data_IF_478603259833
#
_entry.id   IF_478603259833
#
_cell.length_a   1.000
_cell.length_b   1.000
_cell.length_c   1.000
_cell.angle_alpha   90.00
_cell.angle_beta   90.00
_cell.angle_gamma   90.00
#
_symmetry.space_group_name_H-M   'P 1'
#
loop_
_entity.id
_entity.type
_entity.pdbx_description
1 polymer ?
#
# COMPACT_ATOMS: atom_id res chain seq x y z
N UNK A 1 -5.80 10.75 27.63
CA UNK A 1 -4.62 10.27 27.46
C UNK A 1 -2.93 10.54 26.78
N UNK A 2 -1.83 11.02 26.91
CA UNK A 2 -1.18 11.79 26.00
C UNK A 2 -1.29 11.00 24.52
N UNK A 3 -0.81 11.38 23.54
CA UNK A 3 -1.10 10.33 22.68
C UNK A 3 0.83 9.73 22.42
N UNK A 4 0.91 8.46 22.16
CA UNK A 4 1.62 7.54 22.25
C UNK A 4 2.93 8.00 21.02
N UNK A 5 2.22 8.89 19.75
CA UNK A 5 2.83 8.79 18.40
C UNK A 5 3.55 10.13 19.35
N UNK A 6 4.73 10.04 18.29
CA UNK A 6 6.16 10.87 18.71
C UNK A 6 5.91 12.28 17.67
N UNK A 7 5.98 13.13 18.25
CA UNK A 7 6.08 14.08 17.84
C UNK A 7 7.01 14.57 16.52
N UNK A 8 6.00 15.51 15.60
CA UNK A 8 6.60 16.10 14.66
C UNK A 8 6.33 17.39 13.88
N UNK A 9 7.49 17.87 13.29
CA UNK A 9 7.53 19.34 12.74
C UNK A 9 7.35 19.16 11.13
N UNK A 10 6.92 20.38 10.83
CA UNK A 10 6.51 20.57 9.31
C UNK A 10 7.02 21.91 8.48
N UNK A 11 7.84 21.59 7.67
CA UNK A 11 7.90 23.08 6.96
C UNK A 11 7.42 22.75 5.12
N UNK A 12 6.73 23.81 4.68
CA UNK A 12 6.65 23.77 3.38
C UNK A 12 7.69 24.72 2.84
N UNK A 13 8.22 24.30 0.97
CA UNK A 13 9.41 25.27 0.60
C UNK A 13 7.90 26.26 -0.52
N UNK A 14 8.81 27.24 -0.79
CA UNK A 14 8.36 27.86 -1.67
C UNK A 14 7.52 26.97 -3.46
N UNK A 15 8.43 26.18 -3.08
CA UNK A 15 8.25 24.94 -4.49
C UNK A 15 6.69 24.22 -4.45
N UNK A 16 6.44 24.01 -2.87
CA UNK A 16 5.32 23.11 -2.76
C UNK A 16 5.97 22.35 -1.88
N UNK A 17 7.57 21.66 -1.97
CA UNK A 17 7.70 20.14 -1.37
C UNK A 17 7.75 20.48 0.40
N UNK A 18 6.60 19.19 0.97
CA UNK A 18 6.78 19.57 2.52
C UNK A 18 7.59 18.48 2.59
N UNK A 19 8.25 19.24 4.08
CA UNK A 19 9.23 18.32 4.34
C UNK A 19 8.17 17.65 6.09
N UNK A 20 8.88 16.66 6.63
CA UNK A 20 8.35 16.74 7.78
C UNK A 20 9.61 15.86 8.33
N UNK A 21 9.65 16.46 9.68
CA UNK A 21 10.35 15.92 10.63
C UNK A 21 10.33 14.94 11.81
N UNK A 22 10.20 13.44 11.76
CA UNK A 22 10.13 13.25 13.64
C UNK A 22 11.53 12.60 14.20
N UNK A 23 11.72 13.22 15.01
CA UNK A 23 12.83 13.54 15.78
C UNK A 23 12.51 12.51 16.97
N UNK A 24 13.27 11.05 16.74
CA UNK A 24 13.49 9.78 17.82
C UNK A 24 14.47 10.24 18.68
N UNK A 25 14.21 10.60 20.20
CA UNK A 25 15.09 10.75 21.47
C UNK A 25 15.51 9.04 21.79
N UNK A 26 16.72 8.59 20.64
CA UNK A 26 16.48 7.34 20.87
C UNK A 26 17.90 6.78 21.25
N UNK A 27 19.37 7.73 20.87
CA UNK A 27 20.55 7.48 20.50
C UNK A 27 21.25 6.54 19.77
N UNK A 28 20.64 5.90 18.93
CA UNK A 28 20.65 5.00 17.50
C UNK A 28 21.25 5.40 16.69
N UNK A 29 21.60 6.55 16.56
CA UNK A 29 22.52 7.38 15.68
C UNK A 29 22.08 7.23 14.11
N UNK A 30 21.02 6.54 14.20
CA UNK A 30 20.28 5.73 12.67
C UNK A 30 18.86 6.86 11.89
N UNK A 31 19.01 7.21 11.35
CA UNK A 31 17.36 7.61 10.31
C UNK A 31 17.38 6.93 9.26
N UNK A 32 16.07 7.15 9.12
CA UNK A 32 14.83 6.91 7.82
C UNK A 32 14.92 8.15 7.06
N UNK A 33 15.39 8.47 5.92
CA UNK A 33 15.45 10.00 4.67
C UNK A 33 14.50 8.82 3.91
N UNK A 34 13.03 9.62 3.88
CA UNK A 34 12.12 9.05 2.64
C UNK A 34 11.73 10.42 1.79
N UNK A 35 11.43 10.14 0.64
CA UNK A 35 10.60 10.79 0.18
C UNK A 35 9.36 9.89 -0.53
N UNK A 36 8.54 10.57 -0.35
CA UNK A 36 6.81 9.43 -0.78
C UNK A 36 6.48 10.95 -1.95
N UNK A 37 6.14 10.15 -3.23
CA UNK A 37 5.07 10.82 -4.38
C UNK A 37 4.00 10.74 -4.14
N UNK A 38 2.90 11.59 -4.20
CA UNK A 38 1.60 11.11 -4.41
C UNK A 38 1.32 11.02 -5.51
N UNK A 39 1.44 9.31 -6.06
CA UNK A 39 1.11 9.38 -7.49
C UNK A 39 1.23 7.78 -7.35
N UNK A 40 0.44 6.99 -7.60
CA UNK A 40 0.46 4.82 -7.71
C UNK A 40 -0.15 4.49 -8.98
N UNK A 41 -0.60 3.20 -9.19
CA UNK A 41 -1.03 2.93 -10.45
C UNK A 41 -2.45 3.61 -10.23
N UNK A 42 -2.83 4.01 -8.88
CA UNK A 42 -4.31 5.13 -9.62
C UNK A 42 -4.04 6.20 -10.29
N UNK A 43 -2.73 6.78 -10.41
CA UNK A 43 -2.70 7.66 -10.94
C UNK A 43 -2.16 7.34 -12.50
N UNK A 44 -2.67 6.32 -13.21
CA UNK A 44 -2.62 5.69 -14.18
C UNK A 44 -3.79 5.70 -15.55
N UNK A 45 -3.84 5.34 -17.03
CA UNK A 45 -4.76 5.66 -17.48
C UNK A 45 -4.37 3.98 -18.42
N UNK A 46 -5.74 3.67 -18.82
CA UNK A 46 -6.06 1.75 -19.46
C UNK A 46 -4.72 2.33 -20.62
N UNK A 47 -4.01 1.59 -20.87
CA UNK A 47 -3.40 1.39 -22.18
C UNK A 47 -1.74 1.30 -21.64
N UNK A 48 -1.74 2.31 -20.44
CA UNK A 48 -0.51 2.82 -19.73
C UNK A 48 -0.32 2.34 -18.03
N UNK A 49 -0.72 1.05 -17.73
CA UNK A 49 -0.93 0.83 -16.78
C UNK A 49 0.20 -0.09 -16.23
N UNK A 50 0.80 0.19 -15.06
CA UNK A 50 1.89 -0.41 -14.81
C UNK A 50 3.23 0.45 -14.48
N UNK A 51 3.04 2.15 -15.00
CA UNK A 51 3.75 2.75 -15.52
C UNK A 51 4.66 3.94 -14.45
N UNK A 52 3.63 3.71 -13.36
CA UNK A 52 4.14 4.48 -12.20
C UNK A 52 5.79 3.58 -11.56
N UNK A 53 5.05 2.00 -11.23
CA UNK A 53 5.87 0.96 -11.41
C UNK A 53 7.47 0.95 -11.58
N UNK A 54 6.84 1.02 -13.17
CA UNK A 54 8.15 1.18 -14.15
C UNK A 54 8.95 2.42 -13.70
N UNK A 55 8.70 3.57 -14.14
CA UNK A 55 8.89 4.73 -13.31
C UNK A 55 9.44 4.36 -11.90
N UNK A 56 9.49 3.57 -11.21
CA UNK A 56 10.39 3.33 -9.86
C UNK A 56 11.60 2.92 -9.81
N UNK A 57 11.67 1.83 -10.91
CA UNK A 57 12.62 0.64 -11.44
C UNK A 57 13.81 1.74 -12.58
N UNK A 58 13.53 2.76 -12.90
CA UNK A 58 13.93 3.88 -13.62
C UNK A 58 14.32 5.23 -12.97
N UNK A 59 13.85 4.90 -11.63
CA UNK A 59 13.85 6.12 -10.86
C UNK A 59 15.56 6.16 -10.34
N UNK A 60 16.44 4.81 -10.07
CA UNK A 60 17.62 4.23 -10.12
C UNK A 60 18.20 4.09 -11.21
N UNK A 61 18.22 4.26 -12.31
CA UNK A 61 19.28 4.54 -13.20
C UNK A 61 20.37 5.46 -14.02
N UNK A 62 20.39 5.92 -14.69
CA UNK A 62 21.38 7.18 -14.46
C UNK A 62 20.40 8.70 -14.18
N UNK A 63 21.55 9.17 -14.00
CA UNK A 63 21.21 10.81 -13.93
C UNK A 63 21.65 11.69 -14.53
N UNK A 64 21.83 12.60 -14.04
CA UNK A 64 23.13 14.01 -14.64
C UNK A 64 24.08 13.56 -14.23
N UNK A 65 24.36 13.32 -12.65
CA UNK A 65 25.29 13.51 -11.77
C UNK A 65 25.81 11.97 -11.41
N UNK A 66 25.14 11.31 -11.51
CA UNK A 66 25.07 9.59 -11.75
C UNK A 66 25.16 8.46 -12.48
N UNK A 67 25.78 7.50 -12.88
CA UNK A 67 25.47 6.56 -13.89
C UNK A 67 24.69 5.46 -13.23
N UNK A 68 24.30 4.55 -13.93
CA UNK A 68 22.99 3.52 -13.37
C UNK A 68 23.96 3.07 -12.69
N UNK A 69 23.26 2.50 -11.36
CA UNK A 69 23.93 1.79 -9.97
C UNK A 69 24.39 2.83 -9.39
N UNK A 70 24.63 3.73 -9.83
CA UNK A 70 26.03 4.62 -8.57
C UNK A 70 24.83 5.22 -7.81
N UNK A 71 23.44 4.99 -7.45
CA UNK A 71 22.48 5.79 -6.47
C UNK A 71 22.97 4.75 -5.61
N UNK A 72 22.92 3.70 -6.09
CA UNK A 72 23.09 2.01 -4.34
C UNK A 72 24.10 2.20 -4.21
N UNK A 73 25.56 2.68 -5.13
CA UNK A 73 27.15 2.14 -4.57
C UNK A 73 27.39 3.50 -3.27
N UNK A 74 26.31 4.88 -3.88
CA UNK A 74 26.68 5.92 -2.87
C UNK A 74 26.00 5.89 -1.51
N UNK A 75 25.07 4.96 -1.50
CA UNK A 75 23.83 4.72 -0.49
C UNK A 75 25.07 3.13 0.30
N UNK A 76 25.35 2.56 -0.16
CA UNK A 76 26.50 1.74 0.55
C UNK A 76 27.46 1.86 0.72
N UNK A 77 27.78 3.08 0.24
CA UNK A 77 29.59 3.52 0.33
C UNK A 77 29.71 3.94 1.77
N UNK A 78 28.40 4.42 2.52
CA UNK A 78 27.92 5.07 3.62
C UNK A 78 27.56 4.24 4.62
N UNK A 79 27.30 3.26 4.26
CA UNK A 79 26.74 2.10 5.07
C UNK A 79 25.08 2.27 5.25
N UNK A 80 24.87 2.48 4.33
CA UNK A 80 23.25 3.11 3.90
C UNK A 80 22.81 1.42 3.32
N UNK A 81 21.01 1.63 3.57
CA UNK A 81 20.33 0.51 2.52
C UNK A 81 19.59 1.48 2.01
N UNK A 82 18.84 1.19 0.68
CA UNK A 82 17.89 1.59 0.40
C UNK A 82 16.92 0.93 -0.24
N UNK A 83 15.93 1.43 -0.89
CA UNK A 83 14.55 0.34 -1.18
C UNK A 83 13.34 1.63 -1.81
N UNK A 84 12.34 0.81 -2.72
CA UNK A 84 11.33 1.86 -2.76
C UNK A 84 9.49 0.49 -2.59
N UNK A 85 8.84 1.56 -2.89
CA UNK A 85 7.58 0.55 -3.74
C UNK A 85 6.70 1.26 -4.09
N UNK A 86 6.31 0.71 -5.18
CA UNK A 86 4.88 1.17 -5.91
C UNK A 86 3.44 0.80 -4.87
N UNK A 87 2.57 1.57 -4.76
CA UNK A 87 1.18 1.23 -4.30
C UNK A 87 0.34 1.79 -5.40
N UNK A 88 -0.82 1.30 -5.01
CA UNK A 88 -2.46 2.29 -6.04
C UNK A 88 -2.18 3.75 -5.32
N UNK A 89 -1.99 4.65 -4.37
CA UNK A 89 -2.24 5.46 -3.92
C UNK A 89 -0.72 6.43 -4.43
N UNK A 90 0.18 6.09 -3.92
CA UNK A 90 1.71 6.68 -3.92
C UNK A 90 2.92 5.82 -4.60
N UNK A 91 4.28 6.41 -4.26
CA UNK A 91 5.20 5.71 -4.56
C UNK A 91 6.50 6.06 -3.69
N UNK A 92 6.69 5.26 -2.73
CA UNK A 92 7.71 5.57 -1.59
C UNK A 92 9.32 5.13 -2.18
N UNK A 93 10.52 6.12 -1.42
CA UNK A 93 11.59 5.58 -1.37
C UNK A 93 12.02 5.50 -0.22
N UNK A 94 13.26 4.92 0.27
CA UNK A 94 13.97 5.03 1.67
C UNK A 94 15.06 5.10 1.71
N UNK A 95 15.90 5.80 1.91
CA UNK A 95 17.55 5.40 2.47
C UNK A 95 17.69 5.31 3.94
N UNK A 96 17.89 4.61 4.69
CA UNK A 96 18.16 3.99 6.09
C UNK A 96 20.13 4.24 6.33
N UNK A 97 20.38 5.31 6.78
CA UNK A 97 21.83 5.43 7.28
C UNK A 97 21.67 5.77 8.59
N UNK A 98 23.44 6.41 9.12
CA UNK A 98 23.73 7.00 9.94
C UNK A 98 23.47 9.32 10.15
N UNK A 99 23.28 9.27 11.38
CA UNK A 99 23.07 10.46 10.75
C UNK A 99 23.71 11.66 10.01
N UNK A 100 24.98 11.08 10.43
CA UNK A 100 25.71 11.96 10.04
C UNK A 100 25.66 11.88 8.18
N UNK A 101 24.90 11.01 7.51
CA UNK A 101 24.81 11.40 6.44
C UNK A 101 23.44 12.11 5.41
N UNK A 102 23.32 12.52 6.62
CA UNK A 102 21.72 13.06 6.08
C UNK A 102 22.22 14.06 5.19
N UNK A 103 22.68 14.94 4.73
CA UNK A 103 23.04 15.68 3.73
C UNK A 103 23.13 14.70 2.55
N UNK A 104 23.87 13.81 2.21
CA UNK A 104 24.10 12.78 1.39
C UNK A 104 22.68 12.48 0.69
N UNK A 105 21.59 11.78 1.75
CA UNK A 105 20.70 10.96 1.84
C UNK A 105 19.86 12.40 0.67
N UNK A 106 19.34 13.43 1.73
CA UNK A 106 18.67 14.56 0.99
C UNK A 106 19.16 15.10 -0.39
N UNK A 107 20.26 15.23 -0.71
CA UNK A 107 20.90 15.31 -1.83
C UNK A 107 21.05 14.14 -3.29
N UNK A 108 20.83 13.13 -2.87
CA UNK A 108 20.79 12.11 -3.56
C UNK A 108 19.47 12.03 -3.92
N UNK A 109 18.06 12.18 -3.55
CA UNK A 109 16.88 12.38 -4.07
C UNK A 109 16.32 13.66 -4.51
N UNK A 110 16.90 14.64 -3.78
CA UNK A 110 17.23 16.00 -4.88
C UNK A 110 17.76 15.36 -6.62
N UNK A 111 18.53 15.10 -6.51
CA UNK A 111 19.25 14.48 -7.88
C UNK A 111 18.58 13.73 -8.69
N UNK A 112 17.80 12.65 -8.10
CA UNK A 112 16.54 11.76 -8.68
C UNK A 112 15.57 12.77 -9.12
N UNK A 113 14.98 13.16 -8.24
CA UNK A 113 13.81 14.25 -8.66
C UNK A 113 14.21 14.93 -9.59
N UNK A 114 15.50 15.71 -9.91
CA UNK A 114 15.55 16.85 -10.76
C UNK A 114 16.25 16.36 -11.99
N UNK A 115 17.25 15.47 -11.99
CA UNK A 115 18.30 15.06 -13.36
C UNK A 115 18.32 13.97 -13.70
N UNK A 116 16.79 13.13 -13.78
CA UNK A 116 16.67 11.98 -14.15
C UNK A 116 17.37 12.42 -15.55
N UNK A 117 17.67 10.84 -16.47
CA UNK A 117 18.43 11.00 -17.85
C UNK A 117 17.42 10.22 -18.94
N UNK A 118 16.04 9.43 -18.32
CA UNK A 118 15.68 8.49 -18.76
C UNK A 118 15.51 8.17 -20.26
N UNK A 119 16.78 7.25 -20.48
CA UNK A 119 17.62 6.84 -21.51
C UNK A 119 16.64 5.57 -22.10
N UNK A 120 16.18 5.95 -23.33
CA UNK A 120 15.49 4.60 -24.21
C UNK A 120 16.73 3.54 -23.84
N UNK A 121 17.80 3.15 -24.08
CA UNK A 121 18.47 2.47 -23.91
C UNK A 121 18.57 1.56 -22.37
N UNK A 122 18.22 2.34 -21.89
CA UNK A 122 18.25 1.74 -20.34
C UNK A 122 16.69 1.56 -19.73
N UNK A 123 16.22 1.77 -20.54
CA UNK A 123 14.38 1.41 -20.12
C UNK A 123 14.16 0.23 -20.99
N UNK A 124 14.78 0.41 -22.38
CA UNK A 124 14.32 -0.97 -22.71
C UNK A 124 14.83 -2.23 -21.80
N UNK A 125 16.19 -2.67 -21.49
CA UNK A 125 16.13 -3.96 -20.43
C UNK A 125 15.30 -3.71 -19.07
N UNK A 126 15.09 -2.89 -19.09
CA UNK A 126 14.31 -2.91 -17.83
C UNK A 126 13.38 -2.98 -18.29
N UNK A 127 12.69 -2.64 -18.69
CA UNK A 127 10.99 -3.43 -19.37
C UNK A 127 10.98 -4.64 -19.41
N UNK A 128 12.31 -5.42 -19.77
CA UNK A 128 12.23 -6.80 -19.86
C UNK A 128 12.41 -7.76 -18.03
N UNK A 129 12.99 -6.60 -17.47
CA UNK A 129 13.11 -7.14 -16.07
C UNK A 129 11.49 -6.75 -15.71
N UNK A 130 10.86 -5.93 -16.04
CA UNK A 130 9.58 -5.34 -14.86
C UNK A 130 8.18 -6.68 -15.77
N UNK A 131 8.69 -7.24 -16.86
CA UNK A 131 8.00 -7.93 -17.98
C UNK A 131 8.30 -9.52 -16.92
N UNK A 132 9.57 -9.86 -16.08
CA UNK A 132 9.49 -11.25 -16.21
C UNK A 132 9.28 -10.54 -14.37
N UNK A 133 9.51 -10.14 -13.90
CA UNK A 133 8.66 -9.66 -12.52
C UNK A 133 6.43 -10.03 -12.50
N UNK A 134 6.52 -9.54 -13.49
CA UNK A 134 5.22 -9.41 -13.59
C UNK A 134 4.69 -11.01 -14.09
N UNK A 135 5.78 -11.83 -14.59
CA UNK A 135 5.54 -13.24 -14.92
C UNK A 135 5.56 -13.82 -13.81
N UNK A 136 6.32 -13.34 -12.80
CA UNK A 136 6.73 -14.10 -11.70
C UNK A 136 5.63 -13.72 -10.61
N UNK A 137 4.98 -12.66 -10.56
CA UNK A 137 4.49 -12.12 -9.60
C UNK A 137 2.99 -12.75 -9.82
N UNK A 138 2.69 -12.46 -10.96
CA UNK A 138 1.22 -13.18 -11.54
C UNK A 138 0.88 -14.13 -12.40
N UNK A 139 1.89 -13.98 -13.36
CA UNK A 139 1.12 -14.94 -14.36
C UNK A 139 1.50 -16.71 -13.72
N UNK A 140 2.63 -16.80 -13.19
CA UNK A 140 3.17 -17.79 -12.82
C UNK A 140 2.91 -18.30 -11.21
N UNK A 141 2.19 -17.12 -10.60
CA UNK A 141 1.65 -17.29 -9.23
C UNK A 141 -0.05 -17.38 -9.26
N UNK A 142 -0.40 -18.46 -8.50
CA UNK A 142 -1.78 -18.63 -8.51
C UNK A 142 -2.16 -17.68 -7.51
N UNK A 143 -2.03 -17.40 -6.56
CA UNK A 143 -2.46 -16.39 -5.23
C UNK A 143 -2.06 -15.12 -6.26
N UNK A 144 -1.08 -14.90 -6.77
CA UNK A 144 -0.85 -13.23 -7.45
C UNK A 144 -1.97 -13.36 -8.29
N UNK A 145 -2.23 -14.11 -9.63
CA UNK A 145 -3.04 -14.04 -10.45
C UNK A 145 -4.84 -14.18 -10.03
N UNK A 146 -4.48 -14.44 -8.97
CA UNK A 146 -6.37 -14.64 -8.18
C UNK A 146 -6.53 -12.80 -7.82
N UNK A 147 -5.59 -12.56 -7.08
CA UNK A 147 -5.66 -11.07 -6.59
C UNK A 147 -5.34 -10.01 -7.66
N UNK A 148 -5.20 -10.48 -8.79
CA UNK A 148 -4.86 -9.55 -9.81
C UNK A 148 -6.26 -9.66 -10.62
N UNK A 149 -6.89 -10.67 -10.57
CA UNK A 149 -8.54 -10.77 -11.40
C UNK A 149 -10.00 -10.72 -10.33
N UNK A 150 -9.05 -10.42 -9.04
CA UNK A 150 -10.22 -9.54 -7.75
C UNK A 150 -10.47 -8.64 -8.13
N UNK A 151 -9.33 -7.48 -8.54
CA UNK A 151 -9.37 -6.31 -8.71
C UNK A 151 -9.77 -5.93 -10.34
N UNK A 152 -9.43 -6.50 -10.91
CA UNK A 152 -9.80 -6.37 -12.63
C UNK A 152 -11.45 -6.61 -12.74
N UNK A 153 -11.81 -7.35 -11.83
CA UNK A 153 -13.35 -7.85 -11.26
C UNK A 153 -14.38 -7.05 -10.70
N UNK A 154 -13.37 -6.21 -9.43
CA UNK A 154 -14.52 -5.63 -8.29
C UNK A 154 -13.99 -4.23 -9.16
N UNK A 155 -13.51 -3.99 -9.79
CA UNK A 155 -14.19 -2.17 -9.91
C UNK A 155 -14.03 -2.38 -11.85
N UNK A 156 -15.03 -1.53 -12.40
CA UNK A 156 -15.71 -1.67 -13.85
C UNK A 156 -14.69 0.18 -14.22
N UNK A 157 -14.71 0.86 -13.86
CA UNK A 157 -14.18 2.00 -14.19
C UNK A 157 -13.38 2.15 -13.25
N UNK A 158 -12.98 2.46 -12.00
CA UNK A 158 -11.69 2.81 -11.19
C UNK A 158 -10.55 2.36 -11.35
N UNK A 159 -9.65 3.66 -11.58
CA UNK A 159 -7.98 3.13 -11.67
C UNK A 159 -7.54 1.90 -10.83
N UNK A 160 -8.22 1.40 -9.83
CA UNK A 160 -7.88 0.50 -8.74
C UNK A 160 -8.29 -1.00 -9.44
N UNK A 161 -8.91 -0.55 -10.70
CA UNK A 161 -9.58 -2.08 -11.20
C UNK A 161 -8.11 -2.93 -12.09
N UNK A 162 -6.81 -2.05 -11.60
CA UNK A 162 -5.48 -2.97 -12.20
C UNK A 162 -4.46 -2.51 -10.78
N UNK A 163 -3.43 -3.92 -10.54
CA UNK A 163 -2.60 -3.52 -9.66
C UNK A 163 -1.64 -3.09 -10.05
N UNK A 164 -0.46 -2.20 -9.39
CA UNK A 164 0.45 -1.22 -9.26
C UNK A 164 1.55 -1.78 -10.66
N UNK A 165 1.48 -3.10 -10.87
CA UNK A 165 2.41 -4.08 -11.85
C UNK A 165 1.67 -3.62 -13.28
N UNK A 166 0.48 -3.50 -13.20
CA UNK A 166 -0.23 -3.09 -14.59
C UNK A 166 -0.82 -4.71 -15.45
N UNK A 167 -0.88 -4.23 -16.29
CA UNK A 167 -1.37 -5.33 -17.49
C UNK A 167 -0.17 -6.13 -18.22
N UNK A 168 0.07 -6.78 -18.41
CA UNK A 168 1.22 -7.16 -19.36
C UNK A 168 1.24 -6.74 -21.00
N UNK A 169 0.10 -6.56 -21.87
CA UNK A 169 -0.08 -5.39 -22.77
C UNK A 169 0.29 -4.25 -22.76
N UNK A 170 0.10 -3.71 -21.70
CA UNK A 170 0.64 -2.36 -21.61
C UNK A 170 1.91 -2.05 -21.70
N UNK A 171 2.60 -3.27 -20.59
CA UNK A 171 4.35 -3.39 -20.25
C UNK A 171 5.13 -3.45 -21.64
N UNK A 172 4.14 -4.23 -22.50
CA UNK A 172 4.90 -4.49 -23.77
C UNK A 172 4.93 -3.12 -25.08
N UNK A 173 4.16 -2.01 -24.87
CA UNK A 173 3.71 -1.84 -25.61
C UNK A 173 3.90 0.27 -25.28
N UNK A 174 4.66 -0.14 -23.24
CA UNK A 174 5.44 1.15 -23.37
C UNK A 174 6.53 2.06 -23.96
N UNK A 175 6.48 3.46 -24.16
CA UNK A 175 7.65 3.48 -24.54
C UNK A 175 8.42 4.79 -23.63
N UNK A 176 9.57 5.20 -23.75
CA UNK A 176 10.55 5.86 -22.97
C UNK A 176 9.80 7.27 -22.72
N UNK A 177 9.14 7.90 -23.52
CA UNK A 177 8.85 9.31 -23.69
C UNK A 177 7.00 9.04 -22.89
N UNK A 178 5.99 8.24 -23.07
CA UNK A 178 5.76 7.90 -21.55
C UNK A 178 5.72 7.55 -20.20
N UNK A 179 7.03 7.45 -19.73
CA UNK A 179 7.89 7.34 -18.71
C UNK A 179 8.40 8.88 -18.05
N UNK A 180 8.84 9.43 -19.40
CA UNK A 180 8.96 10.86 -19.69
C UNK A 180 7.82 11.55 -18.85
N UNK A 181 6.93 11.65 -19.54
CA UNK A 181 5.71 12.67 -19.61
C UNK A 181 5.20 12.25 -18.10
N UNK A 182 5.04 11.40 -17.64
CA UNK A 182 4.68 10.58 -16.07
C UNK A 182 5.36 11.08 -14.94
N UNK A 183 7.03 10.87 -15.50
CA UNK A 183 7.71 11.93 -14.86
C UNK A 183 7.99 13.25 -14.92
N UNK A 184 7.34 13.69 -15.46
CA UNK A 184 7.30 15.55 -15.62
C UNK A 184 6.05 15.64 -15.46
N UNK A 185 5.31 14.87 -14.65
CA UNK A 185 4.02 15.13 -14.37
C UNK A 185 3.80 14.92 -13.04
N UNK A 186 4.32 13.91 -12.44
CA UNK A 186 3.99 13.67 -10.91
C UNK A 186 5.26 13.90 -10.29
N UNK A 187 6.79 14.12 -10.72
CA UNK A 187 7.91 13.64 -10.08
C UNK A 187 8.26 15.15 -9.82
N UNK A 188 7.77 15.79 -8.97
CA UNK A 188 8.35 17.09 -9.17
C UNK A 188 7.62 18.18 -7.50
N UNK A 189 8.38 19.13 -6.94
CA UNK A 189 7.88 19.12 -5.05
C UNK A 189 6.86 19.64 -4.61
N UNK A 190 6.11 20.30 -5.75
CA UNK A 190 4.49 20.08 -4.55
C UNK A 190 3.84 19.03 -4.70
N UNK A 191 4.17 17.88 -5.30
CA UNK A 191 3.34 16.53 -5.40
C UNK A 191 4.42 15.63 -4.90
N UNK A 192 5.56 16.42 -3.52
CA UNK A 192 6.67 15.08 -2.62
C UNK A 192 6.31 15.70 -1.71
N UNK A 193 6.69 14.60 -0.74
CA UNK A 193 6.71 14.62 0.88
C UNK A 193 8.46 14.17 1.13
N UNK A 194 8.82 14.82 1.74
CA UNK A 194 10.62 14.60 2.01
C UNK A 194 10.07 14.51 3.69
N UNK A 195 10.58 13.01 4.13
CA UNK A 195 10.43 12.64 5.81
C UNK A 195 11.86 12.42 6.06
N UNK A 196 12.09 12.83 7.46
CA UNK A 196 13.07 12.50 7.77
C UNK A 196 12.97 12.21 10.06
N UNK A 197 13.08 10.67 9.62
CA UNK A 197 13.28 10.40 11.04
C UNK A 197 14.01 9.58 11.98
N UNK A 198 14.25 10.20 13.42
CA UNK A 198 15.39 9.34 14.19
C UNK A 198 16.40 10.42 14.77
N UNK A 199 17.67 10.19 14.96
CA UNK A 199 18.31 10.90 15.57
C UNK A 199 18.53 12.05 15.15
N UNK A 200 17.57 12.89 14.96
CA UNK A 200 18.36 14.42 14.32
C UNK A 200 17.77 15.62 14.76
N UNK A 201 18.17 16.61 14.45
CA UNK A 201 17.77 17.82 14.63
C UNK A 201 16.92 18.45 13.19
N UNK A 202 15.42 19.37 13.82
CA UNK A 202 14.59 19.74 12.83
C UNK A 202 15.27 20.64 11.97
N UNK A 203 16.01 21.61 12.63
CA UNK A 203 16.72 22.45 12.01
C UNK A 203 17.89 22.38 10.90
N UNK A 204 18.37 21.46 10.97
CA UNK A 204 19.45 20.87 9.78
C UNK A 204 18.48 19.89 8.87
N UNK A 205 17.21 19.14 9.27
CA UNK A 205 16.68 18.58 8.48
C UNK A 205 16.54 20.16 6.73
N UNK A 206 15.60 21.01 7.68
CA UNK A 206 14.62 21.62 6.75
C UNK A 206 16.01 22.88 6.37
N UNK A 207 17.01 22.65 6.85
CA UNK A 207 18.09 23.72 6.25
C UNK A 207 19.14 23.05 5.04
N UNK A 208 19.12 21.58 5.05
CA UNK A 208 19.51 20.28 4.27
C UNK A 208 18.60 20.04 2.88
N UNK A 209 17.55 20.09 3.38
CA UNK A 209 16.18 19.99 2.52
C UNK A 209 15.99 21.54 1.67
N UNK A 210 15.93 22.37 2.22
CA UNK A 210 15.80 24.12 1.78
C UNK A 210 17.49 24.15 0.74
N UNK A 211 18.45 23.66 0.92
CA UNK A 211 19.68 23.55 -0.41
C UNK A 211 19.59 22.95 -1.31
N UNK A 212 19.02 21.66 -0.92
CA UNK A 212 18.73 20.65 -1.92
C UNK A 212 17.78 20.65 -3.08
N UNK A 213 16.37 21.04 -2.33
CA UNK A 213 15.23 21.28 -3.24
C UNK A 213 14.71 22.65 -3.53
N UNK A 214 15.15 23.71 -2.49
CA UNK A 214 14.53 24.43 -2.68
C UNK A 214 14.54 25.63 -4.18
N UNK A 215 15.78 25.07 -5.11
CA UNK A 215 15.21 25.86 -6.57
C UNK A 215 14.77 24.82 -7.47
N UNK A 216 14.70 23.87 -7.53
CA UNK A 216 13.85 22.62 -8.26
C UNK A 216 12.44 23.25 -8.45
N UNK A 217 12.54 23.40 -9.84
CA UNK A 217 10.49 24.27 -10.51
C UNK A 217 9.83 22.97 -10.40
N UNK A 218 8.51 23.40 -10.11
CA UNK A 218 7.29 22.15 -10.46
C UNK A 218 7.48 22.86 -12.27
N UNK A 219 7.23 21.34 -12.99
CA UNK A 219 7.40 21.61 -14.26
C UNK A 219 5.65 21.97 -15.23
N UNK A 220 4.49 21.04 -14.40
CA UNK A 220 3.36 20.80 -15.04
C UNK A 220 2.52 21.07 -13.43
N UNK A 221 1.17 21.94 -13.90
CA UNK A 221 -0.09 21.43 -13.19
C UNK A 221 -0.29 19.84 -12.85
N UNK A 222 -0.44 19.42 -11.64
CA UNK A 222 -0.76 18.04 -11.21
C UNK A 222 -2.22 17.79 -11.77
N UNK A 223 -2.74 16.98 -12.42
CA UNK A 223 -3.63 15.98 -12.96
C UNK A 223 -4.73 15.88 -11.54
N UNK A 224 -5.86 16.41 -11.49
CA UNK A 224 -6.89 16.14 -10.31
C UNK A 224 -7.42 14.86 -10.71
N UNK A 225 -7.30 13.36 -10.28
CA UNK A 225 -8.10 11.99 -10.64
C UNK A 225 -9.86 12.50 -9.72
N UNK A 226 -10.69 12.10 -10.63
CA UNK A 226 -11.93 12.32 -10.39
C UNK A 226 -12.55 10.98 -10.68
N UNK A 227 -12.10 9.82 -10.89
CA UNK A 227 -12.95 8.96 -11.17
C UNK A 227 -13.94 8.18 -9.64
N UNK A 228 -14.71 8.17 -9.93
CA UNK A 228 -15.65 7.48 -9.12
C UNK A 228 -16.10 6.49 -9.37
N UNK A 229 -16.12 5.12 -8.99
CA UNK A 229 -16.64 3.48 -9.81
C UNK A 229 -18.05 3.90 -9.17
N UNK A 230 -18.77 3.35 -10.45
CA UNK A 230 -20.21 3.05 -10.12
C UNK A 230 -20.81 2.20 -8.85
N UNK A 231 -21.84 2.53 -8.36
CA UNK A 231 -22.28 1.29 -7.61
C UNK A 231 -22.26 -0.08 -8.17
N UNK A 232 -21.98 -1.18 -7.46
CA UNK A 232 -22.64 -2.27 -7.86
C UNK A 232 -23.71 -3.51 -7.98
N UNK A 233 -24.76 -2.95 -9.11
CA UNK A 233 -25.83 -4.02 -8.99
C UNK A 233 -26.23 -4.86 -8.18
N UNK A 234 -25.49 -5.93 -8.76
CA UNK A 234 -25.59 -7.18 -8.65
C UNK A 234 -24.05 -8.18 -8.15
N UNK A 235 -23.75 -9.13 -7.65
CA UNK A 235 -22.92 -10.32 -7.23
C UNK A 235 -22.54 -10.81 -8.84
N UNK A 236 -21.07 -10.55 -8.49
CA UNK A 236 -20.08 -10.88 -9.63
C UNK A 236 -19.82 -12.40 -9.49
N UNK A 237 -19.71 -13.36 -9.72
CA UNK A 237 -19.05 -14.80 -9.87
C UNK A 237 -18.37 -15.31 -10.71
N UNK A 238 -17.06 -15.04 -10.93
CA UNK A 238 -15.95 -15.11 -12.13
C UNK A 238 -15.38 -17.22 -12.05
N UNK A 239 -15.45 -17.48 -12.16
CA UNK A 239 -14.28 -18.91 -12.55
C UNK A 239 -12.92 -18.86 -13.33
N UNK A 240 -11.83 -18.84 -13.18
CA UNK A 240 -10.75 -18.85 -13.73
C UNK A 240 -9.74 -20.08 -13.44
N UNK A 241 -9.19 -20.42 -14.77
CA UNK A 241 -8.54 -21.59 -14.74
C UNK A 241 -7.11 -21.39 -14.71
N UNK A 242 -6.50 -21.93 -13.65
CA UNK A 242 -4.56 -22.09 -13.65
C UNK A 242 -4.35 -22.95 -13.80
N UNK A 243 -2.82 -23.42 -13.52
CA UNK A 243 -1.75 -24.41 -13.40
C UNK A 243 -1.85 -24.46 -12.00
N UNK A 244 -2.59 -25.17 -10.87
CA UNK A 244 -2.43 -25.04 -9.49
C UNK A 244 -2.50 -26.64 -9.05
N UNK A 245 -2.07 -26.48 -7.96
CA UNK A 245 -1.69 -27.88 -6.97
C UNK A 245 -3.35 -27.81 -6.59
N UNK A 246 -3.80 -26.98 -5.71
CA UNK A 246 -5.23 -26.81 -5.02
C UNK A 246 -6.04 -25.38 -5.62
N UNK A 247 -7.27 -25.90 -5.41
CA UNK A 247 -8.26 -24.12 -5.49
C UNK A 247 -7.81 -23.17 -4.41
N UNK A 248 -8.03 -22.20 -4.94
CA UNK A 248 -8.52 -20.83 -4.16
C UNK A 248 -9.59 -20.14 -4.35
N UNK A 249 -9.82 -19.05 -3.54
CA UNK A 249 -10.94 -18.51 -3.61
C UNK A 249 -10.80 -16.94 -2.82
N UNK A 250 -11.39 -15.72 -3.80
CA UNK A 250 -11.41 -14.29 -2.96
C UNK A 250 -12.80 -13.75 -3.15
N UNK A 251 -13.11 -13.42 -2.36
CA UNK A 251 -14.26 -12.65 -2.03
C UNK A 251 -14.27 -11.27 -1.54
N UNK A 252 -14.42 -10.27 -2.64
CA UNK A 252 -14.24 -8.83 -2.22
C UNK A 252 -15.49 -8.17 -1.85
N UNK A 253 -15.52 -6.87 -1.33
CA UNK A 253 -16.76 -6.01 -0.64
C UNK A 253 -16.12 -4.49 -1.05
N UNK A 254 -17.14 -3.62 -1.28
CA UNK A 254 -16.49 -2.11 -1.62
C UNK A 254 -17.04 -1.64 -0.28
N UNK A 255 -15.60 -1.17 0.03
CA UNK A 255 -16.27 -0.14 1.64
C UNK A 255 -15.52 0.74 1.39
N UNK A 256 -15.78 2.04 2.07
CA UNK A 256 -15.32 3.75 1.80
C UNK A 256 -14.25 3.68 1.69
N UNK A 257 -13.04 4.91 1.81
CA UNK A 257 -11.84 5.77 2.09
C UNK A 257 -11.26 5.62 2.91
N UNK A 258 -10.19 5.74 3.47
CA UNK A 258 -9.62 5.54 4.53
C UNK A 258 -9.65 6.75 5.49
N UNK A 259 -10.24 7.78 5.19
CA UNK A 259 -10.53 8.84 5.84
C UNK A 259 -12.03 8.64 6.60
N UNK A 260 -12.94 7.64 5.89
CA UNK A 260 -14.14 7.47 6.62
C UNK A 260 -14.07 6.95 8.17
N UNK A 261 -14.96 7.23 8.82
CA UNK A 261 -14.68 6.92 10.44
C UNK A 261 -15.12 5.26 10.70
N UNK A 262 -15.70 4.28 9.52
CA UNK A 262 -15.84 3.03 9.93
C UNK A 262 -14.81 1.95 9.27
N UNK A 263 -13.76 2.45 9.11
CA UNK A 263 -12.37 2.04 8.67
C UNK A 263 -11.87 1.36 9.55
N UNK A 264 -11.81 1.94 11.13
CA UNK A 264 -10.93 1.55 12.28
C UNK A 264 -12.29 -0.04 12.51
N UNK A 265 -13.61 0.64 12.45
CA UNK A 265 -14.37 -0.43 13.19
C UNK A 265 -14.09 -2.28 11.71
N UNK A 266 -13.56 -1.42 10.35
CA UNK A 266 -13.11 -2.27 9.39
C UNK A 266 -12.13 -3.28 9.83
N UNK A 267 -11.29 -2.64 10.22
CA UNK A 267 -9.92 -2.89 10.73
C UNK A 267 -10.09 -4.18 11.76
N UNK A 268 -11.09 -3.63 13.09
CA UNK A 268 -11.56 -4.60 13.92
C UNK A 268 -12.12 -5.77 13.63
N UNK A 269 -13.22 -5.28 12.82
CA UNK A 269 -13.70 -6.77 11.69
C UNK A 269 -12.30 -7.60 10.79
N UNK A 270 -11.65 -7.63 10.80
CA UNK A 270 -10.53 -7.93 10.02
C UNK A 270 -9.88 -8.80 10.91
N UNK A 271 -9.48 -8.25 12.31
CA UNK A 271 -8.51 -9.09 13.78
C UNK A 271 -9.71 -9.93 14.14
N UNK A 272 -10.87 -9.69 14.39
CA UNK A 272 -11.72 -10.40 14.72
C UNK A 272 -11.88 -11.89 13.95
N UNK A 273 -11.92 -11.83 12.27
CA UNK A 273 -12.17 -12.74 11.55
C UNK A 273 -10.75 -13.67 11.12
N UNK A 274 -9.71 -13.06 11.23
CA UNK A 274 -8.18 -13.23 10.68
C UNK A 274 -6.97 -13.21 11.60
N UNK A 275 -6.72 -12.37 12.44
CA UNK A 275 -5.75 -12.45 13.38
C UNK A 275 -5.42 -13.33 14.73
N UNK A 276 -4.27 -14.23 13.98
CA UNK A 276 -3.85 -15.27 14.95
C UNK A 276 -4.64 -16.53 15.15
N UNK A 277 -3.70 -17.38 15.70
CA UNK A 277 -4.66 -19.00 15.85
C UNK A 277 -6.54 -18.82 16.40
N UNK A 278 -6.19 -17.88 17.37
CA UNK A 278 -7.89 -17.20 18.14
C UNK A 278 -9.05 -16.81 17.28
N UNK A 279 -8.48 -16.33 16.19
CA UNK A 279 -9.36 -16.13 15.40
C UNK A 279 -10.56 -16.47 14.39
N UNK A 280 -12.11 -16.05 14.32
CA UNK A 280 -12.67 -16.95 13.60
C UNK A 280 -12.27 -17.79 12.65
N UNK A 281 -11.83 -17.46 11.41
CA UNK A 281 -11.88 -17.78 10.03
C UNK A 281 -10.67 -19.24 10.74
N UNK A 282 -9.41 -18.54 11.49
CA UNK A 282 -8.63 -19.66 11.74
C UNK A 282 -8.97 -20.68 12.25
N UNK A 283 -9.55 -20.53 13.63
CA UNK A 283 -10.29 -21.72 13.89
C UNK A 283 -11.27 -22.46 13.68
N UNK A 284 -12.28 -21.68 12.75
CA UNK A 284 -13.32 -22.51 11.97
C UNK A 284 -12.84 -23.61 11.02
N UNK A 285 -12.07 -22.57 9.91
CA UNK A 285 -11.51 -22.92 8.33
C UNK A 285 -10.55 -24.04 8.39
N UNK A 286 -9.51 -23.73 9.90
CA UNK A 286 -8.10 -24.05 9.24
C UNK A 286 -8.11 -25.57 10.42
N UNK A 287 -8.52 -25.11 11.72
CA UNK A 287 -8.37 -25.96 13.28
C UNK A 287 -9.78 -26.79 12.87
N UNK A 288 -10.44 -26.64 13.14
CA UNK A 288 -11.94 -27.63 12.43
C UNK A 288 -11.94 -27.99 11.82
N UNK A 289 -12.06 -27.44 11.12
CA UNK A 289 -12.87 -28.21 9.07
C UNK A 289 -11.31 -28.50 8.53
N UNK A 290 -10.48 -28.50 8.45
CA UNK A 290 -9.19 -28.34 8.01
C UNK A 290 -9.44 -28.40 6.35
N UNK A 291 -10.80 -27.44 5.66
CA UNK A 291 -10.71 -26.81 4.98
C UNK A 291 -9.73 -26.01 3.70
N UNK A 292 -8.84 -25.19 4.78
CA UNK A 292 -7.23 -24.46 4.10
C UNK A 292 -6.76 -24.49 4.77
N UNK A 293 -5.71 -24.05 4.22
CA UNK A 293 -3.94 -23.88 4.40
C UNK A 293 -3.90 -22.49 4.56
N UNK A 294 -4.45 -21.56 4.66
CA UNK A 294 -4.10 -20.14 4.74
C UNK A 294 -5.64 -19.74 4.53
N UNK A 295 -6.13 -18.75 5.67
CA UNK A 295 -6.91 -17.84 5.07
C UNK A 295 -6.81 -16.33 5.25
N UNK A 296 -6.98 -15.24 4.93
CA UNK A 296 -7.01 -13.76 5.00
C UNK A 296 -8.36 -13.16 5.25
N UNK A 297 -8.45 -11.94 5.81
CA UNK A 297 -9.71 -11.02 5.66
C UNK A 297 -9.01 -9.42 6.67
N UNK A 298 -9.11 -8.61 5.26
CA UNK A 298 -8.43 -7.13 5.88
C UNK A 298 -9.16 -6.51 4.77
N UNK A 299 -9.29 -4.83 5.29
CA UNK A 299 -9.71 -3.87 4.61
C UNK A 299 -8.58 -3.35 4.24
N UNK A 300 -8.68 -2.49 3.04
CA UNK A 300 -7.69 -1.99 2.43
C UNK A 300 -8.13 -0.04 2.47
N UNK A 301 -6.80 0.51 2.92
CA UNK A 301 -7.49 1.90 3.45
C UNK A 301 -6.32 2.74 1.92
N UNK A 302 -7.45 3.23 1.30
CA UNK A 302 -6.87 3.99 -0.28
C UNK A 302 -7.24 5.25 -0.34
N UNK A 303 -7.10 6.14 -0.69
CA UNK A 303 -7.43 7.59 -1.27
C UNK A 303 -9.31 7.44 -1.45
N UNK A 304 -9.19 6.60 -2.24
CA UNK A 304 -10.67 6.37 -2.70
C UNK A 304 -11.51 5.10 -1.93
N UNK A 305 -12.33 5.24 -2.35
CA UNK A 305 -13.20 3.79 -1.90
C UNK A 305 -12.55 2.63 -2.33
N UNK A 306 -12.53 1.73 -1.66
CA UNK A 306 -12.03 0.50 -1.89
C UNK A 306 -13.12 -1.13 -1.34
N UNK A 307 -11.85 -1.97 -0.52
CA UNK A 307 -12.04 -2.75 -0.55
C UNK A 307 -12.34 -4.00 0.40
N UNK A 308 -12.76 -4.69 1.04
CA UNK A 308 -12.54 -5.66 2.09
C UNK A 308 -12.51 -6.99 1.28
N UNK A 309 -11.58 -7.55 1.75
CA UNK A 309 -11.01 -8.74 0.32
C UNK A 309 -10.75 -10.07 2.05
N UNK A 310 -11.71 -10.80 1.77
CA UNK A 310 -11.66 -12.58 1.70
C UNK A 310 -10.55 -13.00 0.81
N UNK A 311 -9.31 -13.85 1.25
CA UNK A 311 -8.46 -14.48 -0.03
C UNK A 311 -8.49 -15.97 1.24
N UNK A 312 -8.34 -17.34 0.53
CA UNK A 312 -7.98 -18.40 0.93
C UNK A 312 -7.55 -19.51 -0.03
N UNK A 313 -6.72 -20.20 0.19
CA UNK A 313 -6.07 -21.48 -0.22
C UNK A 313 -6.60 -22.68 -0.03
N UNK A 314 -7.52 -23.67 -0.29
CA UNK A 314 -8.02 -24.84 -0.09
C UNK A 314 -7.16 -25.62 0.23
N UNK A 315 -7.50 -26.74 0.94
CA UNK A 315 -6.32 -27.88 1.32
C UNK A 315 -6.95 -28.62 -0.20
N UNK A 316 -6.21 -29.84 -0.50
CA UNK A 316 -5.96 -30.71 -1.07
C UNK A 316 -7.11 -31.43 -1.64
N UNK A 317 -8.06 -31.47 -2.28
CA UNK A 317 -9.00 -32.05 -2.54
C UNK A 317 -10.25 -31.08 -2.02
N UNK A 318 -10.20 -30.26 -1.45
CA UNK A 318 -11.31 -29.18 -1.10
C UNK A 318 -11.54 -28.51 -2.26
N UNK A 319 -12.66 -28.27 -2.63
CA UNK A 319 -13.57 -27.70 -3.50
C UNK A 319 -13.47 -26.23 -3.05
N UNK A 320 -13.32 -25.26 -3.72
CA UNK A 320 -13.60 -23.35 -3.51
C UNK A 320 -14.82 -23.25 -2.72
N UNK A 321 -15.88 -23.95 -3.84
CA UNK A 321 -17.36 -24.14 -3.10
C UNK A 321 -17.21 -24.21 -1.37
N UNK A 322 -16.98 -25.09 -1.29
CA UNK A 322 -16.99 -25.62 0.30
C UNK A 322 -16.23 -24.48 1.09
N UNK A 323 -15.30 -23.80 0.82
CA UNK A 323 -14.79 -22.19 1.10
C UNK A 323 -15.45 -21.60 1.41
N UNK A 324 -16.14 -21.33 0.37
CA UNK A 324 -16.92 -20.14 0.23
C UNK A 324 -18.20 -20.27 0.82
N UNK A 325 -18.73 -21.65 0.97
CA UNK A 325 -20.00 -21.68 1.86
C UNK A 325 -19.97 -21.12 3.70
N UNK A 326 -18.60 -21.56 3.66
CA UNK A 326 -18.22 -21.67 5.18
C UNK A 326 -17.87 -20.12 5.54
N UNK A 327 -17.39 -19.55 4.79
CA UNK A 327 -16.25 -17.81 4.40
C UNK A 327 -17.41 -16.88 4.44
N UNK A 328 -18.96 -17.63 3.74
CA UNK A 328 -20.02 -16.55 3.71
C UNK A 328 -21.10 -16.96 5.12
N UNK A 329 -21.28 -18.31 6.37
CA UNK A 329 -21.33 -18.39 7.01
C UNK A 329 -21.12 -17.33 7.75
N UNK A 330 -19.33 -17.38 8.26
CA UNK A 330 -18.59 -16.53 9.34
C UNK A 330 -18.92 -15.05 9.19
N UNK A 331 -18.61 -14.60 7.38
CA UNK A 331 -19.29 -13.31 7.27
C UNK A 331 -21.23 -13.35 8.27
N UNK A 332 -21.97 -14.32 7.69
CA UNK A 332 -23.53 -13.71 8.10
C UNK A 332 -23.31 -13.67 9.87
N UNK A 333 -22.56 -14.77 10.76
CA UNK A 333 -22.44 -14.87 11.78
C UNK A 333 -22.16 -12.96 12.37
N UNK A 334 -21.38 -12.64 11.77
CA UNK A 334 -20.89 -11.35 11.96
C UNK A 334 -21.71 -9.87 11.73
N UNK A 335 -22.81 -10.37 10.54
CA UNK A 335 -23.92 -9.77 10.21
C UNK A 335 -25.58 -9.83 11.71
N UNK A 336 -25.45 -10.80 11.89
CA UNK A 336 -26.32 -11.40 12.85
C UNK A 336 -26.52 -11.57 14.18
N UNK A 337 -24.70 -11.44 14.63
CA UNK A 337 -24.93 -11.52 16.37
C UNK A 337 -23.81 -10.83 16.90
N UNK A 338 -23.84 -10.03 17.65
CA UNK A 338 -22.59 -9.02 18.71
C UNK A 338 -21.44 -10.08 18.73
N UNK A 339 -20.15 -9.50 18.53
CA UNK A 339 -18.66 -9.76 18.84
C UNK A 339 -19.18 -10.08 20.83
N UNK A 340 -18.31 -10.72 21.00
CA UNK A 340 -18.56 -11.26 22.62
C UNK A 340 -17.37 -9.94 23.11
N UNK A 341 -17.74 -10.10 24.24
CA UNK A 341 -16.57 -8.34 24.89
C UNK A 341 -15.02 -9.51 25.05
N UNK A 342 -15.31 -10.67 25.14
CA UNK A 342 -13.64 -11.19 25.13
C UNK A 342 -12.92 -10.81 23.59
N UNK A 343 -13.78 -11.19 22.69
CA UNK A 343 -12.81 -10.84 21.07
C UNK A 343 -12.64 -9.66 20.88
N UNK A 344 -13.82 -8.42 21.11
CA UNK A 344 -13.24 -6.83 21.12
C UNK A 344 -12.08 -6.74 22.35
N UNK A 345 -12.72 -7.06 23.37
CA UNK A 345 -11.38 -7.12 24.56
C UNK A 345 -9.75 -7.26 23.68
N UNK A 346 -9.86 -8.41 23.17
CA UNK A 346 -8.36 -8.73 22.82
C UNK A 346 -7.95 -7.95 21.89
N UNK A 347 -8.96 -8.14 20.80
CA UNK A 347 -8.57 -7.16 19.24
C UNK A 347 -7.51 -5.37 20.28
N UNK A 348 -8.58 -4.90 20.97
CA UNK A 348 -7.74 -3.87 21.77
C UNK A 348 -6.89 -3.87 22.12
N UNK A 349 -6.11 -4.80 23.24
CA UNK A 349 -4.77 -5.01 23.73
C UNK A 349 -4.13 -5.13 22.48
N UNK A 350 -4.35 -5.84 21.61
CA UNK A 350 -3.22 -6.22 20.00
C UNK A 350 -3.15 -5.72 19.75
N UNK A 351 -4.11 -4.86 19.06
CA UNK A 351 -3.91 -3.12 18.22
C UNK A 351 -3.16 -2.49 18.72
N UNK A 352 -3.52 -2.21 19.77
CA UNK A 352 -2.39 -1.31 20.55
C UNK A 352 -1.43 -1.62 20.83
N UNK A 353 -0.71 -2.92 21.29
CA UNK A 353 0.52 -3.04 20.81
C UNK A 353 1.30 -3.36 19.54
N UNK A 354 0.21 -3.66 18.35
CA UNK A 354 0.96 -3.53 17.56
C UNK A 354 1.26 -2.11 16.71
N UNK A 355 0.10 -0.93 17.61
CA UNK A 355 0.74 0.55 17.10
C UNK A 355 1.97 0.49 18.06
N UNK A 356 2.34 0.20 19.64
CA UNK A 356 3.36 0.65 19.88
C UNK A 356 4.76 -0.02 18.97
N UNK A 357 4.80 -1.17 18.87
CA UNK A 357 5.77 -2.19 17.92
C UNK A 357 6.00 -1.13 16.53
N UNK A 358 4.77 -0.51 16.16
CA UNK A 358 4.85 0.47 14.50
C UNK A 358 5.83 1.63 15.03
N UNK A 359 5.97 1.93 16.07
CA UNK A 359 7.07 3.00 16.81
C UNK A 359 8.09 2.87 16.87
N UNK A 360 8.73 1.20 16.93
CA UNK A 360 9.87 1.24 17.51
C UNK A 360 11.16 1.58 17.17
N UNK A 361 11.29 1.52 15.36
CA UNK A 361 12.14 1.94 14.78
C UNK A 361 11.29 3.18 14.02
N UNK A 362 12.85 3.49 13.82
CA UNK A 362 12.74 5.12 12.32
C UNK A 362 11.47 4.75 11.25
N UNK A 363 12.23 3.32 10.45
CA UNK A 363 11.76 2.93 9.31
C UNK A 363 10.22 2.69 9.60
N UNK A 364 9.86 2.84 10.44
CA UNK A 364 8.27 1.62 11.09
C UNK A 364 7.34 3.20 10.83
N UNK A 365 8.15 4.12 11.78
CA UNK A 365 7.51 5.69 12.33
C UNK A 365 7.27 6.43 10.72
N UNK A 366 8.80 6.24 10.36
CA UNK A 366 8.34 6.73 8.64
C UNK A 366 7.32 5.93 7.57
N UNK A 367 7.26 5.22 7.53
CA UNK A 367 5.96 4.43 6.97
C UNK A 367 4.95 4.53 7.58
N UNK A 368 4.53 4.20 8.76
CA UNK A 368 3.70 4.90 9.34
C UNK A 368 2.61 6.18 9.16
N UNK A 369 3.59 7.26 9.43
CA UNK A 369 3.34 8.93 9.19
C UNK A 369 3.36 8.94 7.83
N UNK A 370 4.33 8.61 7.00
CA UNK A 370 4.25 8.78 5.70
C UNK A 370 3.23 8.31 5.06
N UNK A 371 2.26 7.08 4.90
CA UNK A 371 1.30 6.46 4.24
C UNK A 371 -0.10 7.31 4.68
N UNK A 372 -0.01 8.28 5.50
CA UNK A 372 -1.55 8.97 6.12
C UNK A 372 -1.11 10.11 5.30
N UNK A 373 0.23 10.53 5.37
CA UNK A 373 0.30 12.16 5.05
C UNK A 373 0.71 11.98 3.59
N UNK A 374 0.99 11.02 3.13
CA UNK A 374 0.54 11.23 1.09
C UNK A 374 -0.60 10.77 0.82
N UNK A 375 -1.24 10.41 1.48
CA UNK A 375 -2.72 10.08 1.56
C UNK A 375 -3.97 11.52 1.52
N UNK A 376 -2.76 12.60 2.36
CA UNK A 376 -3.53 14.18 2.49
C UNK A 376 -4.62 14.23 3.60
N UNK A 377 -4.16 13.26 4.89
CA UNK A 377 -4.72 13.30 6.17
C UNK A 377 -4.23 12.62 6.99
N UNK A 378 -4.24 12.88 8.03
CA UNK A 378 -3.47 12.67 9.73
C UNK A 378 -4.10 12.27 10.57
N UNK A 379 -5.56 12.79 10.56
CA UNK A 379 -6.45 12.54 11.88
C UNK A 379 -6.73 11.03 11.88
N UNK A 380 -7.02 10.14 11.13
CA UNK A 380 -7.38 8.62 11.24
C UNK A 380 -6.03 8.38 12.31
N UNK A 381 -5.04 8.61 11.44
CA UNK A 381 -3.92 8.18 12.78
C UNK A 381 -3.58 8.87 13.65
N UNK A 382 -3.61 10.33 14.26
CA UNK A 382 -3.89 11.04 15.15
C UNK A 382 -4.99 10.52 16.83
N UNK A 383 -6.12 10.02 16.09
CA UNK A 383 -7.46 9.85 16.41
C UNK A 383 -7.47 7.65 16.84
N UNK A 384 -6.58 7.37 16.24
CA UNK A 384 -6.68 5.31 16.36
C UNK A 384 -6.55 5.29 17.64
N UNK A 385 -5.89 5.47 18.29
CA UNK A 385 -6.06 5.08 19.84
C UNK A 385 -7.56 5.54 20.55
N UNK A 386 -7.88 6.54 20.45
CA UNK A 386 -8.85 6.89 21.11
C UNK A 386 -10.21 6.19 20.30
N UNK A 387 -10.38 6.20 19.38
CA UNK A 387 -11.02 5.31 18.08
C UNK A 387 -11.32 3.98 18.57
N UNK A 388 -10.15 3.37 18.58
CA UNK A 388 -9.79 1.32 18.84
C UNK A 388 -10.87 1.51 20.59
N UNK A 389 -10.28 2.61 21.22
CA UNK A 389 -11.42 2.16 22.56
C UNK A 389 -12.52 1.96 22.87
N UNK A 390 -12.81 2.95 21.43
CA UNK A 390 -14.85 3.32 21.80
C UNK A 390 -15.44 2.35 21.23
N UNK A 391 -14.80 1.37 20.10
CA UNK A 391 -15.70 0.49 19.29
C UNK A 391 -16.42 -0.67 20.24
N UNK A 392 -17.68 -0.48 19.78
CA UNK A 392 -18.51 -1.15 20.62
C UNK A 392 -18.84 -2.57 20.08
N UNK A 393 -19.69 -3.82 20.38
CA UNK A 393 -20.27 -4.77 19.95
C UNK A 393 -21.13 -4.73 18.45
N UNK A 394 -21.65 -3.27 18.84
CA UNK A 394 -22.88 -3.46 17.95
C UNK A 394 -22.28 -2.37 16.72
N UNK A 395 -20.98 -1.62 16.84
CA UNK A 395 -20.74 -0.70 16.01
C UNK A 395 -20.21 -2.00 14.67
N UNK A 396 -19.57 -2.95 15.60
CA UNK A 396 -18.96 -3.91 14.59
C UNK A 396 -20.41 -4.48 13.78
N UNK A 397 -21.38 -4.96 14.31
CA UNK A 397 -22.37 -5.95 13.90
C UNK A 397 -22.51 -4.68 12.86
N UNK A 398 -22.79 -3.48 12.99
CA UNK A 398 -23.74 -2.79 12.06
C UNK A 398 -22.42 -2.35 10.76
N UNK A 399 -21.52 -2.07 11.01
CA UNK A 399 -20.66 -2.30 10.05
C UNK A 399 -20.53 -3.39 9.05
N UNK A 400 -20.85 -4.71 9.44
CA UNK A 400 -21.04 -5.96 8.96
C UNK A 400 -22.04 -6.06 8.12
N UNK A 401 -23.28 -5.66 8.82
CA UNK A 401 -24.27 -5.29 8.00
C UNK A 401 -24.48 -4.37 6.96
N UNK A 402 -23.65 -3.59 6.87
CA UNK A 402 -23.43 -2.09 6.01
C UNK A 402 -22.50 -2.42 4.84
N UNK A 403 -21.46 -3.06 5.63
CA UNK A 403 -20.62 -3.40 3.54
C UNK A 403 -20.42 -4.90 3.46
N UNK A 404 -21.22 -6.14 4.31
CA UNK A 404 -20.81 -7.44 3.44
C UNK A 404 -21.87 -7.74 2.72
N UNK A 405 -22.75 -7.05 2.29
CA UNK A 405 -23.79 -7.27 0.94
C UNK A 405 -23.79 -8.15 0.06
N UNK A 406 -23.86 -9.56 0.08
CA UNK A 406 -23.16 -10.70 -0.82
C UNK A 406 -24.32 -10.29 -2.12
N UNK A 407 -25.45 -9.55 -2.52
CA UNK A 407 -25.55 -9.04 -3.94
C UNK A 407 -25.08 -8.08 -3.90
N UNK A 408 -23.98 -7.42 -3.69
CA UNK A 408 -23.08 -6.63 -3.99
C UNK A 408 -21.18 -6.84 -4.14
N UNK A 409 -21.13 -8.33 -3.71
CA UNK A 409 -20.38 -9.39 -3.60
C UNK A 409 -19.09 -9.07 -5.00
N UNK A 410 -17.98 -9.68 -5.16
CA UNK A 410 -17.31 -10.11 -6.34
C UNK A 410 -16.40 -11.37 -5.93
N UNK A 411 -16.76 -12.41 -6.33
CA UNK A 411 -15.92 -13.69 -5.59
C UNK A 411 -15.32 -14.07 -7.64
N UNK A 412 -14.62 -14.56 -6.83
CA UNK A 412 -13.42 -14.90 -8.07
C UNK A 412 -12.72 -16.40 -7.47
N UNK A 413 -12.84 -17.77 -8.20
CA UNK A 413 -12.83 -18.78 -7.88
C UNK A 413 -11.70 -19.22 -8.85
N UNK A 414 -10.79 -19.73 -8.12
CA UNK A 414 -9.35 -20.28 -8.56
C UNK A 414 -9.66 -21.69 -9.30
N UNK A 415 -9.67 -22.20 -10.51
CA UNK A 415 -9.54 -23.97 -10.23
C UNK A 415 -8.04 -24.25 -10.65
N UNK A 416 -8.07 -25.38 -10.08
CA UNK A 416 -7.14 -26.27 -11.09
C UNK A 416 -7.18 -26.51 -12.59
N UNK A 417 -6.20 -26.30 -13.37
CA UNK A 417 -6.76 -26.82 -14.74
C UNK A 417 -5.72 -28.03 -14.53
N UNK A 418 -6.52 -29.51 -15.47
CA UNK A 418 -5.36 -30.47 -15.38
C UNK A 418 -3.81 -29.82 -16.54
#
# INVERSE_FOLDING_TARGET
>A
MASSLPKYETQTLKNGLQIVVIPLQNSTNVISTDIFYKVGSRNEIMGKTGIAHMLEHMNFKSSKNLKAGEFDKEVKSVGGVNNASTSFDYTHYYIKSSTDNLNKSVELYAELMQNLKLKDEEFQPERDVVTEERRWRTENSPMGFLYFAMFNNAYVYHPYHWTPIGFMNDIRTWSIDDIKDFHATYYQPNNAILMVTGDVDPKEVFKSAKKAFGEIKNKVKIPQMKFVEPEQDGAKRIIVHKESEVEMIAIAFHIPNFQDPDQITLSVISEILYSGKSSRLYKELIDKKHLVNSVYAYNMENVDPSLFIFLATCNPDVKAETVEKELLEQIELMKNAKVTKAELDKVKINSKSDFIYSLESSTSVANLFGSYLVRGDMTPLLTYEDNINKISPEQVQNASQKYFNFDKSTTIILRKSE
#
